data_IF_814879332307
#
_entry.id   IF_814879332307
#
_cell.length_a   1.000
_cell.length_b   1.000
_cell.length_c   1.000
_cell.angle_alpha   90.00
_cell.angle_beta   90.00
_cell.angle_gamma   90.00
#
_symmetry.space_group_name_H-M   'P 1'
#
loop_
_entity.id
_entity.type
_entity.pdbx_description
1 polymer ?
#
# COMPACT_ATOMS: atom_id res chain seq x y z
N UNK A 1 -5.58 10.17 18.58
CA UNK A 1 -3.78 10.19 18.32
C UNK A 1 -4.35 9.54 16.77
N UNK A 2 -3.50 9.94 15.50
CA UNK A 2 -3.96 8.86 14.15
C UNK A 2 -2.60 8.10 14.53
N UNK A 3 -2.95 6.09 14.39
CA UNK A 3 -2.03 6.06 14.50
C UNK A 3 -2.01 5.29 13.12
N UNK A 4 -0.31 5.41 12.65
CA UNK A 4 -0.18 5.00 11.57
C UNK A 4 -0.11 3.33 11.46
N UNK A 5 -0.95 2.89 10.18
CA UNK A 5 -0.40 1.61 10.11
C UNK A 5 0.37 1.05 9.47
N UNK A 6 1.16 -0.03 9.42
CA UNK A 6 2.18 0.18 8.55
C UNK A 6 1.73 -1.47 7.64
N UNK A 7 1.62 -1.34 6.28
CA UNK A 7 1.34 -2.44 5.21
C UNK A 7 2.24 -2.70 4.27
N UNK A 8 2.42 -3.58 3.97
CA UNK A 8 3.15 -3.88 2.13
C UNK A 8 1.93 -4.31 1.38
N UNK A 9 2.73 -3.11 0.28
CA UNK A 9 1.97 -3.56 -0.75
C UNK A 9 3.15 -4.08 -2.22
N UNK A 10 2.02 -4.98 -2.91
CA UNK A 10 2.60 -5.81 -3.88
C UNK A 10 1.71 -5.56 -5.65
N UNK A 11 2.49 -5.16 -6.05
CA UNK A 11 2.25 -5.15 -7.50
C UNK A 11 2.71 -5.68 -8.40
N UNK A 12 2.00 -7.13 -8.99
CA UNK A 12 2.42 -7.56 -10.25
C UNK A 12 2.52 -6.35 -11.52
N UNK A 13 3.86 -6.58 -12.04
CA UNK A 13 4.07 -5.70 -13.16
C UNK A 13 3.65 -6.35 -14.61
N UNK A 14 2.25 -6.74 -14.67
CA UNK A 14 1.86 -7.25 -15.92
C UNK A 14 1.64 -6.23 -17.54
N UNK A 15 2.92 -6.04 -17.76
CA UNK A 15 2.69 -4.65 -18.63
C UNK A 15 1.81 -3.60 -19.07
N UNK A 16 0.84 -3.77 -17.78
CA UNK A 16 -0.12 -1.84 -17.51
C UNK A 16 0.72 -1.01 -16.70
N UNK A 17 1.13 0.33 -16.62
CA UNK A 17 1.42 0.88 -15.87
C UNK A 17 1.08 1.81 -14.94
N UNK A 18 -0.88 1.24 -15.64
CA UNK A 18 -1.72 2.06 -14.58
C UNK A 18 -1.93 2.05 -12.82
N UNK A 19 -1.06 0.34 -12.48
CA UNK A 19 -1.14 0.39 -11.09
C UNK A 19 -0.20 0.76 -10.58
N UNK A 20 0.95 1.25 -10.87
CA UNK A 20 2.02 1.81 -10.53
C UNK A 20 1.79 3.34 -10.56
N UNK A 21 1.61 3.68 -11.87
CA UNK A 21 0.68 5.38 -11.66
C UNK A 21 -0.55 5.63 -10.57
N UNK A 22 -1.26 4.32 -10.13
CA UNK A 22 -2.16 4.69 -9.28
C UNK A 22 -0.89 4.66 -8.32
N UNK A 23 -0.84 4.20 -7.77
CA UNK A 23 0.25 3.73 -6.17
C UNK A 23 0.78 5.24 -6.52
N UNK A 24 1.68 6.05 -7.05
CA UNK A 24 2.19 6.96 -7.45
C UNK A 24 1.22 8.42 -7.20
N UNK A 25 0.14 8.73 -7.63
CA UNK A 25 -0.93 9.20 -7.73
C UNK A 25 -1.40 9.24 -5.84
N UNK A 26 -1.25 7.93 -5.52
CA UNK A 26 -2.15 7.39 -3.76
C UNK A 26 -0.77 8.38 -3.11
N UNK A 27 0.44 8.36 -3.14
CA UNK A 27 1.79 8.29 -2.49
C UNK A 27 1.64 10.04 -2.89
N UNK A 28 1.24 11.08 -3.57
CA UNK A 28 1.15 12.34 -3.91
C UNK A 28 -0.08 12.76 -2.88
N UNK A 29 -0.92 11.96 -3.34
CA UNK A 29 -2.36 12.58 -2.06
C UNK A 29 -2.36 12.61 -0.91
N UNK A 30 -1.46 11.51 -0.46
CA UNK A 30 -1.19 11.09 1.08
C UNK A 30 0.26 11.79 1.65
N UNK A 31 0.71 12.53 1.04
CA UNK A 31 2.11 12.83 0.91
C UNK A 31 2.14 13.99 2.48
N UNK A 32 3.08 13.69 2.94
CA UNK A 32 3.30 13.95 4.93
C UNK A 32 2.18 13.70 5.85
N UNK A 33 1.27 12.54 5.06
CA UNK A 33 0.46 11.24 6.22
C UNK A 33 1.07 10.49 6.15
N UNK A 34 1.31 9.82 4.96
CA UNK A 34 1.93 8.63 4.80
C UNK A 34 3.08 8.67 4.28
N UNK A 35 4.03 7.62 4.87
CA UNK A 35 5.57 7.26 4.07
C UNK A 35 5.85 5.85 3.71
N UNK A 36 6.45 6.08 3.06
CA UNK A 36 7.67 4.41 2.32
C UNK A 36 8.59 4.45 3.30
N UNK A 37 8.40 3.21 4.20
CA UNK A 37 9.44 2.86 4.72
C UNK A 37 10.58 2.51 3.98
N UNK A 38 10.26 1.17 3.23
CA UNK A 38 10.71 0.71 2.54
C UNK A 38 10.50 0.14 0.71
N UNK A 39 11.52 -0.26 -0.32
CA UNK A 39 10.44 -0.49 -1.47
C UNK A 39 11.43 -1.09 -2.59
N UNK A 40 10.95 -2.26 -2.81
CA UNK A 40 12.15 -3.32 -3.44
C UNK A 40 11.18 -3.57 -4.82
N UNK A 41 12.14 -4.08 -5.38
CA UNK A 41 11.54 -4.55 -6.80
C UNK A 41 12.59 -5.59 -7.51
N UNK A 42 11.55 -6.54 -8.23
CA UNK A 42 12.09 -7.84 -8.26
C UNK A 42 12.34 -8.00 -9.89
N UNK A 43 11.60 -7.09 -10.95
CA UNK A 43 11.62 -6.91 -11.75
C UNK A 43 10.46 -7.07 -12.73
N UNK A 44 9.82 -8.13 -11.82
CA UNK A 44 8.21 -8.16 -12.48
C UNK A 44 7.65 -7.44 -10.91
N UNK A 45 8.00 -7.08 -10.08
CA UNK A 45 6.91 -6.55 -9.23
C UNK A 45 7.27 -5.65 -8.43
N UNK A 46 6.44 -5.06 -7.99
CA UNK A 46 6.41 -4.10 -7.16
C UNK A 46 6.44 -4.41 -5.37
N UNK A 47 7.16 -3.87 -4.78
CA UNK A 47 6.49 -4.23 -3.09
C UNK A 47 7.34 -2.62 -2.24
N UNK A 48 6.07 -2.03 -1.60
CA UNK A 48 5.70 -0.75 -0.79
C UNK A 48 5.49 -1.56 0.43
N UNK A 49 6.68 -1.04 1.48
CA UNK A 49 6.15 -1.09 2.82
C UNK A 49 5.93 0.48 3.16
N UNK A 50 4.51 0.51 3.08
CA UNK A 50 4.32 2.05 3.82
C UNK A 50 4.21 1.66 5.22
N UNK A 51 4.10 3.04 5.86
CA UNK A 51 2.92 3.22 6.93
C UNK A 51 2.40 4.51 6.60
N UNK A 52 0.68 4.80 6.71
CA UNK A 52 -0.09 5.38 6.44
C UNK A 52 -0.82 5.34 7.81
N UNK A 53 -2.17 6.10 7.66
CA UNK A 53 -2.98 6.58 8.52
C UNK A 53 -4.19 5.22 7.60
N UNK A 54 -5.28 5.10 8.72
CA UNK A 54 -6.19 3.90 8.69
C UNK A 54 -6.98 4.37 7.06
N UNK A 55 -7.49 5.18 7.36
CA UNK A 55 -8.18 6.30 6.33
C UNK A 55 -7.74 6.16 4.60
N UNK A 56 -6.37 6.45 4.51
CA UNK A 56 -5.28 6.24 3.63
C UNK A 56 -5.11 4.44 2.90
N UNK A 57 -4.90 3.78 4.30
CA UNK A 57 -5.12 2.52 3.81
C UNK A 57 -6.30 1.68 3.27
N UNK A 58 -7.16 2.21 3.61
CA UNK A 58 -8.72 1.70 3.24
C UNK A 58 -9.20 2.06 1.64
N UNK A 59 -7.96 2.66 0.80
CA UNK A 59 -8.23 3.30 -0.67
C UNK A 59 -7.27 2.17 -0.96
N UNK A 60 -6.80 1.72 -0.61
CA UNK A 60 -5.70 0.49 -1.48
C UNK A 60 -6.55 -0.56 -1.95
N UNK A 61 -6.64 -0.97 -2.92
CA UNK A 61 -6.83 -2.49 -3.47
C UNK A 61 -6.72 -3.33 -2.70
N UNK A 62 -7.91 -4.37 -1.94
CA UNK A 62 -7.36 -5.37 -1.19
C UNK A 62 -6.64 -6.56 -1.85
N UNK A 63 -6.20 -6.58 -2.57
CA UNK A 63 -5.60 -7.57 -3.85
C UNK A 63 -3.85 -7.34 -3.88
N UNK A 64 -4.07 -6.21 -3.30
CA UNK A 64 -2.91 -6.11 -3.46
C UNK A 64 -1.77 -5.83 -1.71
N UNK A 65 -2.73 -6.21 -0.96
CA UNK A 65 -2.38 -6.26 0.30
C UNK A 65 -1.37 -7.64 0.82
N UNK A 66 -0.65 -8.26 0.15
CA UNK A 66 -0.89 -9.65 0.32
C UNK A 66 0.14 -10.05 1.63
N UNK A 67 0.82 -9.12 2.52
CA UNK A 67 1.54 -9.35 3.44
C UNK A 67 0.90 -8.91 4.97
N UNK A 68 -0.02 -7.55 4.38
CA UNK A 68 -0.78 -6.68 5.19
C UNK A 68 -2.05 -7.36 6.01
N UNK A 69 -2.36 -8.27 5.35
CA UNK A 69 -3.71 -9.06 6.10
C UNK A 69 -3.23 -9.81 7.29
N UNK A 70 -1.79 -10.52 7.04
CA UNK A 70 -1.27 -11.16 8.20
C UNK A 70 -0.44 -10.45 9.42
N UNK A 71 0.07 -8.93 8.90
CA UNK A 71 0.37 -8.21 10.13
C UNK A 71 -0.49 -7.57 10.78
N UNK A 72 -1.20 -7.34 10.03
CA UNK A 72 -2.95 -6.28 10.52
C UNK A 72 -3.89 -6.36 9.82
N UNK A 73 -4.57 -7.40 10.75
CA UNK A 73 -6.02 -8.19 10.19
C UNK A 73 -7.23 -7.07 10.49
N UNK A 74 -7.26 -6.00 11.53
CA UNK A 74 -8.04 -5.40 11.35
C UNK A 74 -8.27 -4.04 10.38
N UNK A 75 -7.35 -3.97 9.07
CA UNK A 75 -7.34 -3.23 8.46
C UNK A 75 -8.29 -3.57 7.33
N UNK A 76 -8.42 -5.06 7.23
CA UNK A 76 -9.40 -6.08 6.07
C UNK A 76 -10.62 -6.66 6.56
N UNK A 77 -11.23 -6.28 7.97
CA UNK A 77 -12.11 -6.67 8.79
C UNK A 77 -13.00 -5.58 8.35
N UNK A 78 -14.05 -5.45 7.15
CA UNK A 78 -14.81 -3.99 6.73
C UNK A 78 -15.90 -5.05 6.93
N UNK A 79 -17.29 -3.90 7.56
CA UNK A 79 -18.29 -4.52 8.19
C UNK A 79 -19.15 -4.66 6.74
#
# INVERSE_FOLDING_TARGET
MNQLKRITIFILHNESSTDFEWMENWLTKWKGKARVVDYSTGGWEHLWDIEAPIEATQEIPTDWLCASEWATPEIFNKP
#
